data_IF_276099991338
#
_entry.id   IF_276099991338
#
_cell.length_a   1.000
_cell.length_b   1.000
_cell.length_c   1.000
_cell.angle_alpha   90.00
_cell.angle_beta   90.00
_cell.angle_gamma   90.00
#
_symmetry.space_group_name_H-M   'P 1'
#
loop_
_entity.id
_entity.type
_entity.pdbx_description
1 polymer ?
#
# COMPACT_ATOMS: atom_id res chain seq x y z
N UNK A 1 29.38 28.46 2.98
CA UNK A 1 28.47 27.92 2.08
C UNK A 1 27.46 28.87 2.40
N UNK A 2 26.75 29.41 1.91
CA UNK A 2 25.49 30.67 2.05
C UNK A 2 24.15 30.19 2.47
N UNK A 3 24.16 28.31 3.06
CA UNK A 3 23.30 27.59 2.82
C UNK A 3 21.98 27.57 2.25
N UNK A 4 22.18 27.74 0.85
CA UNK A 4 21.67 27.24 -0.60
C UNK A 4 22.50 25.47 -0.64
N UNK A 5 21.44 24.83 -1.55
CA UNK A 5 21.58 24.01 -2.07
C UNK A 5 22.27 23.73 -2.89
N UNK A 6 23.47 22.80 -3.18
CA UNK A 6 24.33 23.05 -4.51
C UNK A 6 24.38 21.95 -5.05
N UNK A 7 23.63 21.09 -5.08
CA UNK A 7 23.45 19.46 -5.81
C UNK A 7 23.30 18.59 -4.53
N UNK A 8 24.06 17.09 -5.19
CA UNK A 8 23.93 16.10 -4.18
C UNK A 8 25.31 15.38 -4.18
N UNK A 9 25.38 14.81 -2.76
CA UNK A 9 26.53 13.79 -2.70
C UNK A 9 26.25 12.37 -2.56
N UNK A 10 26.60 11.63 -3.47
CA UNK A 10 26.14 10.17 -3.55
C UNK A 10 27.57 9.03 -3.36
N UNK A 11 26.91 8.21 -3.13
CA UNK A 11 28.05 6.68 -2.67
C UNK A 11 27.59 6.36 -3.69
N UNK A 12 28.40 5.91 -4.91
CA UNK A 12 28.30 4.54 -6.03
C UNK A 12 28.13 3.16 -5.65
N UNK A 13 28.03 1.95 -6.66
CA UNK A 13 28.68 0.77 -5.79
C UNK A 13 29.76 0.22 -5.42
N UNK A 14 30.37 0.66 -6.06
CA UNK A 14 32.15 0.72 -5.42
C UNK A 14 32.87 1.30 -4.34
N UNK A 15 31.60 1.93 -3.65
CA UNK A 15 31.83 2.59 -2.26
C UNK A 15 32.42 3.56 -2.32
N UNK A 16 32.60 4.32 -3.76
CA UNK A 16 33.10 5.83 -3.55
C UNK A 16 32.11 6.90 -3.70
N UNK A 17 32.98 7.86 -3.89
CA UNK A 17 31.78 9.23 -3.87
C UNK A 17 31.70 10.14 -5.24
N UNK A 18 30.76 9.99 -4.87
CA UNK A 18 30.03 11.51 -6.65
C UNK A 18 29.36 12.63 -6.14
N UNK A 19 29.98 13.53 -6.72
CA UNK A 19 29.32 15.17 -6.07
C UNK A 19 28.84 15.82 -7.43
N UNK A 20 27.65 15.42 -7.23
CA UNK A 20 26.66 16.23 -8.45
C UNK A 20 26.70 17.54 -8.54
N UNK A 21 27.21 18.74 -9.13
CA UNK A 21 26.26 19.91 -8.72
C UNK A 21 25.37 20.29 -9.19
N UNK A 22 24.50 21.02 -8.86
CA UNK A 22 23.08 21.22 -9.83
C UNK A 22 22.99 22.81 -9.03
N UNK A 23 22.40 23.12 -10.28
CA UNK A 23 21.59 24.64 -9.81
C UNK A 23 20.14 24.47 -9.15
N UNK A 24 19.24 23.27 -9.10
CA UNK A 24 18.32 23.26 -8.88
C UNK A 24 18.13 21.39 -8.47
N UNK A 25 17.70 21.93 -7.33
CA UNK A 25 17.55 20.14 -6.82
C UNK A 25 16.21 19.93 -6.58
N UNK A 26 15.69 18.77 -7.07
CA UNK A 26 14.11 18.07 -6.60
C UNK A 26 14.42 16.96 -5.72
N UNK A 27 13.69 17.49 -4.70
CA UNK A 27 13.62 16.27 -3.48
C UNK A 27 12.64 15.44 -4.20
N UNK A 28 12.47 14.32 -4.83
CA UNK A 28 11.38 13.77 -4.37
C UNK A 28 11.28 12.05 -4.28
N UNK A 29 12.02 11.55 -2.94
CA UNK A 29 12.64 10.35 -2.34
C UNK A 29 11.48 9.76 -1.78
N UNK A 30 10.38 9.67 -2.12
CA UNK A 30 8.50 9.10 -1.35
C UNK A 30 8.78 9.39 0.00
N UNK A 31 7.61 8.76 0.00
CA UNK A 31 6.89 8.78 2.07
C UNK A 31 7.86 7.98 2.62
N UNK A 32 6.88 7.57 3.91
CA UNK A 32 7.11 6.80 4.91
C UNK A 32 6.32 5.46 4.49
N UNK A 33 5.93 4.69 3.63
CA UNK A 33 5.82 3.72 3.51
C UNK A 33 6.05 2.47 3.64
N UNK A 34 7.53 2.61 4.25
CA UNK A 34 8.04 1.54 4.69
C UNK A 34 8.89 1.30 5.94
N UNK A 35 8.15 2.26 6.79
CA UNK A 35 7.57 2.18 8.06
C UNK A 35 6.68 1.57 8.40
N UNK A 36 5.80 0.81 7.74
CA UNK A 36 4.14 -0.18 7.93
C UNK A 36 4.59 -1.30 7.85
N UNK A 37 3.77 -2.29 8.65
CA UNK A 37 4.01 -3.68 8.80
C UNK A 37 3.34 -4.12 7.35
N UNK A 38 2.07 -3.38 7.20
CA UNK A 38 1.37 -4.04 5.90
C UNK A 38 1.45 -2.86 4.78
N UNK A 39 2.49 -2.77 3.53
CA UNK A 39 2.58 -1.96 2.58
C UNK A 39 2.83 -1.84 1.23
N UNK A 40 1.90 -1.42 0.44
CA UNK A 40 2.60 -1.42 -0.73
C UNK A 40 3.66 -0.60 -1.39
N UNK A 41 4.56 -0.14 -0.52
CA UNK A 41 5.83 0.76 -1.07
C UNK A 41 6.51 -0.36 -0.82
N UNK A 42 7.84 0.11 -1.15
CA UNK A 42 9.39 -0.62 -0.97
C UNK A 42 9.90 -0.09 0.19
N UNK A 43 10.09 -1.33 1.32
CA UNK A 43 11.08 -0.76 2.58
C UNK A 43 11.52 -0.34 2.59
N UNK A 44 12.52 0.42 1.49
CA UNK A 44 13.54 1.49 1.96
C UNK A 44 12.98 2.76 2.21
N UNK A 45 11.40 3.34 1.71
CA UNK A 45 10.98 4.42 2.08
C UNK A 45 10.42 4.88 3.46
N UNK A 46 11.39 5.36 4.00
CA UNK A 46 11.72 5.17 5.45
C UNK A 46 11.08 6.75 5.96
N UNK A 47 11.35 7.98 5.08
CA UNK A 47 11.02 9.09 4.82
C UNK A 47 12.12 10.24 5.39
N UNK A 48 13.55 9.54 5.22
CA UNK A 48 14.67 9.74 5.83
C UNK A 48 14.87 11.39 4.89
N UNK A 49 14.42 11.69 3.94
CA UNK A 49 14.53 13.05 3.07
C UNK A 49 13.66 13.98 4.19
N UNK A 50 12.56 13.68 4.49
CA UNK A 50 12.02 14.78 5.72
C UNK A 50 12.86 14.76 6.95
N UNK A 51 13.97 13.89 7.58
CA UNK A 51 14.42 14.12 8.18
C UNK A 51 15.88 15.18 8.26
N UNK A 52 16.05 14.81 6.61
CA UNK A 52 17.63 16.14 5.80
C UNK A 52 16.39 17.54 6.24
N UNK A 53 15.40 17.23 5.94
CA UNK A 53 14.31 18.41 5.14
C UNK A 53 14.39 19.06 6.74
N UNK A 54 13.90 18.66 8.41
CA UNK A 54 14.07 19.00 9.23
C UNK A 54 15.14 19.87 9.91
N UNK A 55 16.33 19.01 9.55
CA UNK A 55 17.69 19.23 10.03
C UNK A 55 18.01 20.72 9.07
N UNK A 56 17.64 21.08 8.13
CA UNK A 56 17.77 22.12 7.42
C UNK A 56 16.80 23.29 7.83
N UNK A 57 16.00 23.32 8.80
CA UNK A 57 14.65 24.44 8.47
C UNK A 57 13.55 24.24 7.47
N UNK A 58 13.78 23.58 6.77
CA UNK A 58 12.28 23.36 5.93
C UNK A 58 11.24 23.06 6.87
N UNK A 59 10.19 23.77 6.40
CA UNK A 59 8.76 23.75 7.03
C UNK A 59 8.34 22.28 6.48
N UNK A 60 7.58 21.53 7.09
CA UNK A 60 7.53 20.52 7.15
C UNK A 60 5.52 20.57 7.39
N UNK A 61 4.72 20.25 6.63
CA UNK A 61 3.65 20.44 6.66
C UNK A 61 2.56 18.93 6.50
N UNK A 62 1.56 18.40 7.38
CA UNK A 62 0.66 17.20 7.11
C UNK A 62 1.27 16.54 7.13
N UNK A 63 2.29 15.81 7.89
CA UNK A 63 3.05 14.76 8.04
C UNK A 63 2.03 13.49 8.30
N UNK A 64 0.89 13.95 9.14
CA UNK A 64 -0.11 12.84 9.69
C UNK A 64 -0.98 12.48 8.20
N UNK A 65 -1.33 12.86 7.52
CA UNK A 65 -1.51 12.88 5.68
C UNK A 65 -0.81 11.43 5.15
N UNK A 66 -1.21 9.91 5.94
CA UNK A 66 -0.59 8.89 5.23
C UNK A 66 -2.24 8.37 4.80
N UNK A 67 -2.44 7.85 3.47
CA UNK A 67 -3.15 7.13 2.67
C UNK A 67 -3.16 5.77 3.18
N UNK A 68 -4.11 5.51 3.62
CA UNK A 68 -4.35 3.67 3.47
C UNK A 68 -5.02 3.21 2.42
N UNK A 69 -4.39 2.46 2.10
CA UNK A 69 -5.48 1.04 1.05
C UNK A 69 -6.38 -0.06 1.54
N UNK A 70 -7.68 -0.01 1.25
CA UNK A 70 -8.21 -1.20 2.39
C UNK A 70 -8.10 -2.36 1.57
N UNK A 71 -7.80 -2.86 0.64
CA UNK A 71 -7.34 -3.94 0.06
C UNK A 71 -5.99 -4.08 -0.64
N UNK A 72 -5.11 -4.85 0.48
CA UNK A 72 -4.08 -5.52 -0.05
C UNK A 72 -3.85 -7.00 0.17
N UNK A 73 -3.50 -7.71 -0.25
CA UNK A 73 -3.53 -9.15 0.02
C UNK A 73 -2.71 -9.32 1.40
N UNK A 74 -3.44 -10.14 2.15
CA UNK A 74 -2.59 -10.27 3.28
C UNK A 74 -1.73 -11.27 3.14
N UNK A 75 -0.45 -11.37 3.63
CA UNK A 75 0.88 -12.40 3.93
C UNK A 75 1.47 -12.22 5.02
N UNK A 76 1.89 -13.57 5.69
CA UNK A 76 3.22 -13.16 6.83
C UNK A 76 4.34 -13.01 6.03
N UNK A 77 4.51 -13.56 4.45
CA UNK A 77 5.69 -13.50 3.97
C UNK A 77 6.38 -11.58 4.36
N UNK A 78 7.48 -11.31 4.63
CA UNK A 78 8.20 -10.15 4.80
C UNK A 78 8.08 -9.70 3.54
N UNK A 79 7.80 -8.44 3.05
CA UNK A 79 8.38 -7.95 1.81
C UNK A 79 6.81 -6.51 1.39
N UNK A 80 6.68 -5.97 0.02
CA UNK A 80 5.61 -5.54 -0.23
C UNK A 80 4.13 -6.16 -0.57
N UNK A 81 3.27 -5.53 0.39
CA UNK A 81 1.78 -6.24 0.00
C UNK A 81 1.45 -6.26 -1.10
N UNK A 82 0.66 -6.95 -1.68
CA UNK A 82 0.16 -7.29 -3.31
C UNK A 82 -0.88 -6.32 -2.89
N UNK A 83 -1.23 -4.88 -4.10
CA UNK A 83 -2.16 -4.28 -3.96
C UNK A 83 -3.49 -4.99 -4.47
N UNK A 84 -4.69 -4.85 -4.09
CA UNK A 84 -6.20 -5.10 -5.11
C UNK A 84 -6.44 -4.36 -5.05
N UNK A 85 -6.79 -3.93 -6.24
CA UNK A 85 -6.80 -2.11 -7.24
C UNK A 85 -8.75 -2.30 -6.53
N UNK A 86 -9.19 -0.93 -6.06
CA UNK A 86 -10.01 -0.36 -5.74
C UNK A 86 -11.02 -0.83 -7.24
N UNK A 87 -10.85 -0.55 -8.26
CA UNK A 87 -11.76 -1.24 -9.33
C UNK A 87 -12.14 -2.31 -9.33
N UNK A 88 -11.51 -3.71 -8.34
CA UNK A 88 -12.21 -4.97 -8.22
C UNK A 88 -13.86 -4.55 -7.20
N UNK A 89 -13.40 -3.84 -6.34
CA UNK A 89 -14.65 -3.53 -5.80
C UNK A 89 -15.82 -2.55 -6.32
N UNK A 90 -15.36 -1.91 -7.24
CA UNK A 90 -16.37 -1.46 -8.24
C UNK A 90 -16.58 -2.02 -9.21
N UNK A 91 -16.42 -3.30 -9.47
CA UNK A 91 -16.69 -4.32 -10.53
C UNK A 91 -17.39 -5.18 -9.27
N UNK A 92 -17.82 -5.13 -8.21
CA UNK A 92 -18.75 -5.90 -7.44
C UNK A 92 -18.06 -6.95 -6.15
N UNK A 93 -16.56 -6.80 -6.35
CA UNK A 93 -16.35 -7.66 -5.02
C UNK A 93 -16.55 -6.94 -3.78
N UNK A 94 -16.97 -7.90 -2.71
CA UNK A 94 -17.61 -7.86 -1.33
C UNK A 94 -16.43 -7.96 -0.30
N UNK A 95 -16.79 -7.56 0.68
CA UNK A 95 -15.77 -7.74 1.85
C UNK A 95 -16.59 -8.26 2.64
N UNK A 96 -16.03 -9.65 3.31
CA UNK A 96 -16.88 -10.60 4.10
C UNK A 96 -15.93 -10.78 5.39
N UNK A 97 -16.60 -10.54 6.62
CA UNK A 97 -16.09 -10.96 7.76
C UNK A 97 -15.93 -13.07 7.67
N UNK A 98 -15.01 -13.07 9.23
CA UNK A 98 -14.96 -15.11 9.11
C UNK A 98 -15.83 -15.28 9.22
N UNK A 99 -17.19 -14.98 8.99
CA UNK A 99 -18.37 -15.75 9.59
C UNK A 99 -18.91 -15.80 7.71
N UNK A 100 -18.29 -15.32 6.77
CA UNK A 100 -19.24 -14.87 5.74
C UNK A 100 -20.12 -13.55 5.26
N UNK A 101 -20.24 -13.26 6.28
CA UNK A 101 -21.00 -12.31 6.31
C UNK A 101 -20.36 -10.96 5.81
N UNK A 102 -21.13 -10.01 4.62
CA UNK A 102 -21.05 -8.82 4.36
C UNK A 102 -21.07 -7.56 5.16
N UNK A 103 -20.01 -6.51 5.61
CA UNK A 103 -19.93 -5.53 6.63
C UNK A 103 -19.49 -4.43 6.39
N UNK A 104 -19.66 -4.06 5.38
CA UNK A 104 -19.26 -2.55 4.68
C UNK A 104 -19.83 -2.30 3.37
N UNK A 105 -19.94 -1.48 2.86
CA UNK A 105 -20.05 -0.57 1.83
C UNK A 105 -18.59 -0.42 1.37
N UNK A 106 -18.80 -1.39 0.28
CA UNK A 106 -17.16 -1.28 -0.13
C UNK A 106 -17.23 -0.10 -1.20
N UNK A 107 -17.88 0.87 -1.58
CA UNK A 107 -18.59 2.15 -2.37
C UNK A 107 -17.61 3.11 -1.44
N UNK A 108 -17.95 3.05 -0.60
CA UNK A 108 -17.52 4.13 0.03
C UNK A 108 -16.06 4.81 0.35
N UNK A 109 -15.65 6.05 0.93
CA UNK A 109 -14.14 6.56 0.59
C UNK A 109 -13.29 5.33 1.83
N UNK A 110 -12.06 5.32 1.18
CA UNK A 110 -10.97 4.50 1.68
C UNK A 110 -10.92 4.46 2.74
N UNK A 111 -10.91 5.67 3.90
CA UNK A 111 -10.86 5.86 5.18
C UNK A 111 -11.89 5.14 5.78
N UNK A 112 -12.89 5.09 5.57
CA UNK A 112 -14.09 4.87 6.21
C UNK A 112 -14.17 3.05 5.95
N UNK A 113 -14.14 2.83 4.52
CA UNK A 113 -13.86 1.21 4.54
C UNK A 113 -12.60 0.47 4.92
N UNK A 114 -11.77 1.24 5.42
CA UNK A 114 -10.05 1.12 6.00
C UNK A 114 -10.57 0.35 7.62
N UNK A 115 -11.26 1.81 7.78
CA UNK A 115 -11.83 1.62 9.47
C UNK A 115 -12.61 0.90 9.56
N UNK A 116 -13.67 0.16 9.23
CA UNK A 116 -14.58 -0.77 9.14
C UNK A 116 -13.89 -2.25 9.05
N UNK A 117 -13.02 -2.14 8.01
CA UNK A 117 -11.89 -3.49 8.29
C UNK A 117 -11.23 -3.45 9.62
N UNK A 118 -10.37 -2.80 9.98
CA UNK A 118 -10.06 -2.81 11.54
C UNK A 118 -10.67 -3.08 12.77
N UNK A 119 -12.56 -2.77 12.46
CA UNK A 119 -13.00 -2.45 13.75
C UNK A 119 -13.69 -3.64 13.31
N UNK A 120 -13.83 -4.76 11.91
CA UNK A 120 -14.30 -5.86 12.26
C UNK A 120 -13.35 -7.08 12.84
N UNK A 121 -11.80 -6.91 11.96
CA UNK A 121 -10.62 -7.62 12.58
C UNK A 121 -10.55 -7.13 14.29
N UNK A 122 -10.67 -6.07 14.43
CA UNK A 122 -10.46 -6.10 16.13
C UNK A 122 -11.77 -7.09 16.92
N UNK A 123 -13.30 -6.95 16.23
CA UNK A 123 -14.31 -7.91 16.93
C UNK A 123 -13.77 -9.04 16.42
N UNK A 124 -13.30 -9.67 16.01
CA UNK A 124 -13.17 -11.13 15.52
C UNK A 124 -11.93 -11.52 16.16
N UNK A 125 -11.06 -10.79 16.33
CA UNK A 125 -9.50 -11.15 16.97
C UNK A 125 -9.01 -11.54 15.57
N UNK A 126 -9.20 -11.01 14.78
CA UNK A 126 -8.22 -11.27 12.96
C UNK A 126 -7.44 -10.39 12.83
N UNK A 127 -6.30 -11.27 11.69
CA UNK A 127 -5.02 -10.27 11.25
C UNK A 127 -6.03 -9.95 10.04
N UNK A 128 -7.11 -10.61 9.03
CA UNK A 128 -7.86 -9.98 7.83
C UNK A 128 -8.81 -10.37 8.09
N UNK A 129 -9.49 -9.59 7.24
CA UNK A 129 -11.20 -9.77 6.41
C UNK A 129 -11.06 -11.10 5.01
N UNK A 130 -11.86 -10.82 4.74
CA UNK A 130 -11.88 -11.54 3.41
C UNK A 130 -12.64 -10.70 2.29
N UNK A 131 -12.03 -10.99 0.93
CA UNK A 131 -12.67 -10.07 -0.20
C UNK A 131 -12.72 -11.17 -0.84
N UNK A 132 -13.99 -11.25 -1.56
CA UNK A 132 -14.82 -12.03 -2.65
C UNK A 132 -15.06 -12.01 -4.05
N UNK A 133 -14.80 -12.40 -4.92
CA UNK A 133 -14.98 -12.13 -6.31
C UNK A 133 -16.06 -12.77 -6.81
N UNK A 134 -16.77 -13.76 -6.46
CA UNK A 134 -18.28 -13.95 -6.35
C UNK A 134 -19.05 -13.55 -7.73
N UNK A 135 -19.42 -12.14 -6.98
CA UNK A 135 -20.47 -11.60 -7.85
C UNK A 135 -20.25 -11.13 -8.98
N UNK A 136 -18.97 -11.21 -9.09
CA UNK A 136 -18.28 -10.86 -10.54
C UNK A 136 -18.11 -11.90 -11.46
N UNK A 137 -18.19 -11.96 -12.85
CA UNK A 137 -18.18 -13.08 -13.93
C UNK A 137 -17.03 -13.47 -14.23
N UNK A 138 -16.19 -15.18 -14.29
CA UNK A 138 -15.46 -15.24 -14.19
C UNK A 138 -14.26 -14.35 -15.40
N UNK A 139 -15.15 -14.57 -16.29
CA UNK A 139 -14.96 -13.91 -17.68
C UNK A 139 -14.33 -12.31 -17.50
N UNK A 140 -14.95 -11.85 -16.95
CA UNK A 140 -14.71 -10.27 -16.65
C UNK A 140 -13.47 -10.18 -15.58
N UNK A 141 -13.46 -11.38 -14.26
CA UNK A 141 -12.14 -11.16 -13.43
C UNK A 141 -11.10 -11.59 -14.30
N UNK A 142 -11.01 -12.57 -15.41
CA UNK A 142 -9.96 -12.74 -16.47
C UNK A 142 -9.59 -11.42 -17.20
N UNK A 143 -10.60 -11.15 -17.90
CA UNK A 143 -10.09 -9.92 -18.86
C UNK A 143 -10.14 -8.33 -17.55
N UNK A 144 -10.49 -8.34 -16.37
CA UNK A 144 -10.16 -6.47 -16.04
C UNK A 144 -9.04 -6.66 -14.90
N UNK A 145 -8.87 -8.15 -14.77
CA UNK A 145 -7.69 -8.57 -13.46
C UNK A 145 -7.11 -9.29 -13.57
N UNK A 146 -6.39 -9.88 -14.65
CA UNK A 146 -5.56 -10.86 -14.78
C UNK A 146 -4.28 -10.84 -14.02
N UNK A 147 -3.81 -9.69 -13.33
CA UNK A 147 -2.58 -9.76 -12.94
C UNK A 147 -2.93 -10.11 -11.62
N UNK A 148 -3.93 -9.87 -11.14
CA UNK A 148 -4.80 -9.81 -9.39
C UNK A 148 -5.03 -11.49 -9.65
N UNK A 149 -5.40 -11.92 -10.80
CA UNK A 149 -5.61 -13.10 -11.00
C UNK A 149 -4.22 -14.34 -10.67
N UNK A 150 -3.72 -14.08 -11.96
CA UNK A 150 -2.15 -14.56 -11.88
C UNK A 150 -1.30 -14.09 -10.52
N UNK A 151 -1.51 -13.21 -9.47
CA UNK A 151 -0.36 -13.56 -8.34
C UNK A 151 -1.15 -13.90 -7.49
N UNK A 152 -2.26 -13.78 -6.99
CA UNK A 152 -3.11 -14.44 -6.36
C UNK A 152 -3.45 -16.00 -6.33
N UNK A 153 -3.02 -16.77 -8.02
CA UNK A 153 -2.84 -18.40 -7.93
C UNK A 153 -1.59 -18.47 -7.69
N UNK A 154 -0.28 -17.51 -7.45
CA UNK A 154 0.66 -17.67 -7.14
C UNK A 154 0.82 -17.72 -5.71
N UNK A 155 0.15 -17.22 -5.20
CA UNK A 155 -0.37 -17.26 -3.54
C UNK A 155 -1.23 -18.16 -2.82
N UNK A 156 -1.25 -18.82 -4.01
CA UNK A 156 -2.21 -20.06 -3.50
C UNK A 156 -3.70 -20.20 -3.59
N UNK A 157 -4.23 -19.14 -3.89
CA UNK A 157 -5.67 -18.71 -4.16
C UNK A 157 -6.41 -18.24 -5.60
N UNK A 158 -7.53 -19.12 -5.59
CA UNK A 158 -8.34 -18.55 -6.88
C UNK A 158 -9.54 -18.04 -6.99
N UNK A 159 -9.54 -16.47 -6.79
CA UNK A 159 -10.19 -16.00 -6.43
C UNK A 159 -11.64 -16.16 -7.84
N UNK A 160 -11.63 -16.55 -8.47
CA UNK A 160 -12.97 -17.38 -9.08
C UNK A 160 -13.67 -18.14 -8.35
N UNK A 161 -13.07 -18.83 -7.18
CA UNK A 161 -13.85 -20.05 -6.70
C UNK A 161 -14.07 -19.66 -5.27
N UNK A 162 -12.96 -18.85 -4.55
CA UNK A 162 -12.84 -18.62 -3.13
C UNK A 162 -12.51 -17.28 -2.89
N UNK A 163 -12.79 -16.51 -1.63
CA UNK A 163 -12.59 -15.21 -1.12
C UNK A 163 -11.02 -15.47 -0.78
N UNK A 164 -10.41 -14.14 -1.13
CA UNK A 164 -8.70 -13.56 -0.86
C UNK A 164 -8.91 -13.22 1.01
N UNK A 165 -7.68 -13.27 1.34
CA UNK A 165 -7.72 -12.54 2.89
C UNK A 165 -7.27 -10.99 2.15
N UNK A 166 -7.56 -10.44 3.11
CA UNK A 166 -6.92 -9.05 2.92
C UNK A 166 -7.14 -7.76 3.88
N UNK A 167 -6.18 -6.80 3.80
CA UNK A 167 -5.82 -6.14 5.46
C UNK A 167 -5.76 -5.01 4.73
N UNK A 168 -5.84 -3.47 5.04
CA UNK A 168 -5.58 -2.03 5.12
C UNK A 168 -3.84 -2.10 5.04
N UNK A 169 -3.87 -1.38 4.24
CA UNK A 169 -2.12 -1.21 4.13
C UNK A 169 -1.55 0.27 3.41
N UNK A 170 -0.20 0.72 3.91
CA UNK A 170 -0.51 1.81 3.56
C UNK A 170 0.53 1.88 2.17
#
# INVERSE_FOLDING_TARGET
>A
ANGACAGIQARTRDNSTLFIHARDTVMATGGIGGLYQHSTNFPCLTGDALTVARKHGVKLEHLDYVQIHPTSLYTEKPGRSFLISESARGEGAVLLNGKGERFVNELLPRDAVSQAIEAEMKKEGSCHVWLSFAPIPQKTIREHFPHIYETCLEEGYDITKEPIPVVPAQ
#
